data_IF_660182923123
#
_entry.id   IF_660182923123
#
_cell.length_a   1.000
_cell.length_b   1.000
_cell.length_c   1.000
_cell.angle_alpha   90.00
_cell.angle_beta   90.00
_cell.angle_gamma   90.00
#
_symmetry.space_group_name_H-M   'P 1'
#
loop_
_entity.id
_entity.type
_entity.pdbx_description
1 polymer ?
#
# COMPACT_ATOMS: atom_id res chain seq x y z
N UNK A 1 45.54 -20.79 -33.58
CA UNK A 1 45.41 -19.94 -32.02
C UNK A 1 43.85 -19.73 -31.50
N UNK A 2 43.49 -21.07 -30.80
CA UNK A 2 42.12 -20.88 -30.21
C UNK A 2 41.79 -19.61 -30.15
N UNK A 3 40.33 -19.81 -30.51
CA UNK A 3 39.70 -18.43 -29.90
C UNK A 3 38.69 -19.34 -28.59
N UNK A 4 38.95 -17.79 -27.44
CA UNK A 4 37.94 -18.16 -26.17
C UNK A 4 36.99 -17.07 -26.73
N UNK A 5 35.55 -18.11 -26.41
CA UNK A 5 34.23 -17.60 -26.46
C UNK A 5 34.08 -17.19 -24.94
N UNK A 6 33.68 -15.82 -24.70
CA UNK A 6 33.36 -15.49 -23.19
C UNK A 6 31.73 -15.64 -23.32
N UNK A 7 31.62 -17.02 -22.05
CA UNK A 7 30.16 -16.95 -22.14
C UNK A 7 29.82 -15.56 -20.74
N UNK A 8 29.43 -14.80 -21.22
CA UNK A 8 28.45 -13.66 -20.51
C UNK A 8 27.43 -14.51 -20.06
N UNK A 9 27.20 -14.59 -18.46
CA UNK A 9 26.65 -15.34 -17.84
C UNK A 9 25.53 -14.71 -17.49
N UNK A 10 24.59 -13.83 -18.16
CA UNK A 10 23.23 -13.57 -17.75
C UNK A 10 23.23 -14.30 -16.43
N UNK A 11 22.86 -13.21 -15.65
CA UNK A 11 22.14 -13.03 -14.28
C UNK A 11 21.35 -13.80 -14.13
N UNK A 12 20.90 -15.38 -14.08
CA UNK A 12 19.26 -15.95 -13.82
C UNK A 12 19.01 -15.21 -12.32
N UNK A 13 18.56 -13.79 -12.12
CA UNK A 13 17.40 -13.89 -11.51
C UNK A 13 16.39 -14.58 -11.06
N UNK A 14 16.59 -16.35 -9.95
CA UNK A 14 15.55 -16.61 -9.98
C UNK A 14 14.12 -16.38 -10.90
N UNK A 15 13.62 -17.22 -11.45
CA UNK A 15 12.49 -16.95 -12.68
C UNK A 15 11.14 -17.32 -10.98
N UNK A 16 11.77 -17.67 -10.01
CA UNK A 16 10.50 -18.13 -8.86
C UNK A 16 10.04 -17.23 -7.68
N UNK A 17 10.85 -15.77 -7.87
CA UNK A 17 10.79 -15.03 -6.35
C UNK A 17 9.03 -14.22 -7.14
N UNK A 18 8.32 -14.31 -5.77
CA UNK A 18 6.60 -13.90 -6.16
C UNK A 18 7.30 -12.17 -5.64
N UNK A 19 7.15 -11.12 -6.54
CA UNK A 19 7.28 -9.33 -6.29
C UNK A 19 6.17 -8.97 -5.88
N UNK A 20 6.01 -8.03 -4.89
CA UNK A 20 5.17 -7.14 -4.55
C UNK A 20 4.58 -6.11 -5.38
N UNK A 21 3.58 -5.97 -5.54
CA UNK A 21 3.89 -4.76 -6.72
C UNK A 21 2.93 -3.82 -6.05
N UNK A 22 1.63 -4.07 -4.94
CA UNK A 22 1.44 -3.35 -4.07
C UNK A 22 1.10 -4.18 -2.57
N UNK A 23 1.25 -2.82 -1.87
CA UNK A 23 1.11 -3.05 -0.86
C UNK A 23 0.28 -2.31 0.24
N UNK A 24 -1.04 -1.81 0.13
CA UNK A 24 -1.78 -1.09 0.14
C UNK A 24 -2.21 -1.18 2.17
N UNK A 25 -1.51 -0.39 2.16
CA UNK A 25 -2.19 -0.44 4.37
C UNK A 25 -3.49 -0.01 4.96
N UNK A 26 -3.93 1.01 4.02
CA UNK A 26 -4.87 2.23 4.27
C UNK A 26 -6.45 1.10 3.92
N UNK A 27 -6.35 0.65 2.56
CA UNK A 27 -7.99 -0.72 2.27
C UNK A 27 -7.02 -1.71 2.39
N UNK A 28 -6.24 -2.16 3.19
CA UNK A 28 -5.36 -3.68 3.46
C UNK A 28 -5.33 -4.81 2.38
N UNK A 29 -4.70 -4.31 1.06
CA UNK A 29 -4.38 -5.09 -0.02
C UNK A 29 -3.39 -5.20 -0.71
N UNK A 30 -3.05 -7.12 -0.75
CA UNK A 30 -1.55 -6.99 -1.25
C UNK A 30 -2.18 -7.75 -2.70
N UNK A 31 -1.13 -7.34 -3.49
CA UNK A 31 -0.87 -7.59 -4.93
C UNK A 31 0.00 -7.85 -5.30
N UNK A 32 0.84 -9.13 -5.50
CA UNK A 32 1.72 -9.75 -5.91
C UNK A 32 2.00 -10.17 -7.43
N UNK A 33 3.12 -10.72 -8.12
CA UNK A 33 2.58 -11.30 -8.99
C UNK A 33 4.41 -12.12 -9.41
N UNK A 34 4.31 -13.17 -10.13
CA UNK A 34 5.11 -13.92 -10.39
C UNK A 34 5.26 -14.38 -11.64
N UNK A 35 5.68 -14.82 -12.38
CA UNK A 35 6.00 -15.96 -13.98
C UNK A 35 5.72 -16.94 -13.80
N UNK A 36 5.27 -18.15 -14.25
CA UNK A 36 4.84 -19.87 -13.90
C UNK A 36 5.19 -19.85 -15.11
N UNK A 37 5.96 -21.18 -15.81
CA UNK A 37 5.97 -21.56 -16.76
C UNK A 37 4.66 -22.64 -16.89
N UNK A 38 3.99 -22.49 -18.41
CA UNK A 38 2.73 -22.83 -18.51
C UNK A 38 2.62 -24.20 -18.87
N UNK A 39 1.92 -25.05 -17.97
CA UNK A 39 1.76 -26.48 -18.34
C UNK A 39 1.28 -27.12 -19.28
N UNK A 40 0.90 -26.28 -20.55
CA UNK A 40 0.77 -26.88 -21.47
C UNK A 40 1.96 -26.63 -22.86
N UNK A 41 2.32 -25.10 -22.91
CA UNK A 41 3.77 -25.33 -23.83
C UNK A 41 5.34 -24.96 -22.65
N UNK A 42 5.77 -25.49 -22.98
CA UNK A 42 6.98 -25.19 -22.47
C UNK A 42 7.64 -23.91 -22.46
N UNK A 43 7.64 -23.37 -23.31
CA UNK A 43 7.87 -22.38 -24.24
C UNK A 43 7.52 -20.88 -23.91
N UNK A 44 6.13 -21.28 -22.96
CA UNK A 44 5.45 -20.09 -22.80
C UNK A 44 5.72 -19.28 -21.37
N UNK A 45 5.79 -18.36 -20.66
CA UNK A 45 5.28 -18.34 -19.17
C UNK A 45 4.29 -17.52 -18.47
N UNK A 46 3.46 -17.71 -18.27
CA UNK A 46 2.33 -17.36 -17.18
C UNK A 46 2.35 -16.24 -16.64
N UNK A 47 2.32 -14.60 -16.58
CA UNK A 47 2.04 -14.03 -15.52
C UNK A 47 0.75 -14.23 -14.42
N UNK A 48 1.13 -15.08 -13.49
CA UNK A 48 0.28 -14.89 -12.46
C UNK A 48 0.12 -13.70 -11.77
N UNK A 49 -1.07 -13.19 -10.97
CA UNK A 49 -1.04 -11.99 -10.50
C UNK A 49 -2.03 -12.64 -9.28
N UNK A 50 -1.46 -12.48 -7.84
CA UNK A 50 -2.29 -12.81 -6.85
C UNK A 50 -2.88 -11.64 -5.70
N UNK A 51 -4.00 -11.46 -5.88
CA UNK A 51 -4.54 -10.20 -5.29
C UNK A 51 -5.32 -10.73 -3.97
N UNK A 52 -4.62 -10.25 -2.78
CA UNK A 52 -5.42 -10.50 -1.48
C UNK A 52 -5.77 -9.32 -0.53
N UNK A 53 -7.39 -9.28 -0.29
CA UNK A 53 -7.59 -9.04 0.31
C UNK A 53 -8.19 -8.51 1.40
N UNK A 54 -8.07 -8.04 2.65
CA UNK A 54 -8.50 -8.32 4.21
C UNK A 54 -9.89 -6.99 4.50
N UNK A 55 -10.81 -7.65 4.56
CA UNK A 55 -11.96 -7.34 4.81
C UNK A 55 -11.84 -7.04 6.20
N UNK A 56 -12.62 -5.66 6.73
CA UNK A 56 -12.46 -5.27 8.21
C UNK A 56 -13.90 -5.31 8.65
N UNK A 57 -15.05 -6.29 9.10
CA UNK A 57 -15.95 -6.30 9.66
C UNK A 57 -16.80 -5.53 10.26
N UNK A 58 -15.91 -5.01 11.15
CA UNK A 58 -16.42 -3.72 12.42
C UNK A 58 -15.63 -2.50 11.89
N UNK A 59 -15.36 -1.87 10.72
CA UNK A 59 -14.55 -0.70 10.62
C UNK A 59 -15.90 -0.11 10.32
N UNK A 60 -15.97 1.30 10.39
CA UNK A 60 -16.53 2.58 10.44
C UNK A 60 -16.67 3.19 9.04
N UNK A 61 -17.07 3.55 8.16
CA UNK A 61 -17.67 4.80 7.09
C UNK A 61 -16.25 5.63 7.34
N UNK A 62 -16.06 6.36 8.39
CA UNK A 62 -14.89 7.04 8.57
C UNK A 62 -13.90 6.50 9.99
N UNK A 63 -13.04 6.46 9.94
CA UNK A 63 -11.98 5.32 10.91
C UNK A 63 -11.64 6.39 12.07
N UNK A 64 -11.50 7.72 11.68
CA UNK A 64 -11.27 8.91 13.12
C UNK A 64 -12.10 8.83 13.34
N UNK A 65 -13.68 9.00 13.10
CA UNK A 65 -15.12 9.14 13.54
C UNK A 65 -15.38 7.96 14.62
N UNK A 66 -15.59 7.50 15.88
CA UNK A 66 -15.96 6.67 16.65
C UNK A 66 -17.82 6.56 16.35
N UNK A 67 -18.37 7.57 15.91
CA UNK A 67 -19.85 7.68 15.94
C UNK A 67 -20.02 7.59 14.57
N UNK A 68 -19.35 7.24 13.49
CA UNK A 68 -19.48 7.08 12.02
C UNK A 68 -20.53 5.27 12.42
N UNK A 69 -21.24 5.17 11.18
CA UNK A 69 -22.24 4.17 10.95
C UNK A 69 -20.86 2.43 10.47
N UNK A 70 -21.29 1.94 10.46
CA UNK A 70 -20.29 0.59 10.57
C UNK A 70 -20.19 0.52 8.94
N UNK A 71 -19.20 0.19 8.33
CA UNK A 71 -19.18 0.07 6.59
C UNK A 71 -19.50 -1.04 6.18
N UNK A 72 -20.57 -0.86 5.30
CA UNK A 72 -20.93 -2.40 4.60
C UNK A 72 -20.24 -2.52 3.13
N UNK A 73 -19.97 -1.80 2.55
CA UNK A 73 -19.53 -1.67 1.28
C UNK A 73 -18.03 -1.03 1.21
N UNK A 74 -17.65 -1.73 0.12
CA UNK A 74 -15.87 -1.92 0.48
C UNK A 74 -15.73 -1.88 -1.21
N UNK A 75 -15.12 -1.04 -1.95
CA UNK A 75 -14.63 -0.84 -3.21
C UNK A 75 -13.61 -0.66 -3.16
N UNK A 76 -12.63 -1.45 -4.16
CA UNK A 76 -11.25 -1.23 -4.87
C UNK A 76 -11.15 -1.60 -5.91
N UNK A 77 -9.98 -0.26 -6.34
CA UNK A 77 -9.82 -0.02 -7.85
C UNK A 77 -8.66 -0.09 -7.33
N UNK A 78 -7.86 -1.15 -8.76
CA UNK A 78 -6.68 -1.49 -9.30
C UNK A 78 -5.74 -0.23 -9.69
N UNK A 79 -6.36 1.02 -10.50
CA UNK A 79 -5.88 1.88 -10.80
C UNK A 79 -5.33 2.66 -9.78
N UNK A 80 -6.06 2.61 -8.70
CA UNK A 80 -6.43 3.71 -7.23
C UNK A 80 -4.99 2.92 -6.35
N UNK A 81 -4.74 1.38 -6.08
CA UNK A 81 -4.47 0.66 -5.55
C UNK A 81 -2.41 0.45 -6.24
N UNK A 82 -2.59 0.93 -7.63
CA UNK A 82 -1.44 0.68 -8.04
C UNK A 82 -0.72 2.71 -8.53
N UNK A 83 -0.84 2.93 -7.76
CA UNK A 83 -0.84 4.73 -8.19
C UNK A 83 0.77 4.74 -7.04
N UNK A 84 1.56 5.46 -7.76
CA UNK A 84 2.88 5.86 -7.75
C UNK A 84 2.84 7.57 -7.03
N UNK A 85 2.52 7.93 -5.89
CA UNK A 85 2.41 8.94 -5.42
C UNK A 85 3.97 9.73 -5.44
N UNK A 86 4.81 8.89 -4.21
CA UNK A 86 6.02 9.46 -4.20
C UNK A 86 7.14 9.92 -4.91
N UNK A 87 7.29 11.27 -5.11
CA UNK A 87 8.55 11.68 -6.11
C UNK A 87 9.96 11.26 -6.07
N UNK A 88 10.27 10.42 -7.04
CA UNK A 88 11.43 9.63 -7.42
C UNK A 88 12.26 10.36 -8.15
N UNK A 89 13.70 10.07 -7.40
CA UNK A 89 14.72 11.38 -8.53
C UNK A 89 14.71 10.53 -9.40
N UNK A 90 15.16 10.85 -10.51
CA UNK A 90 15.82 10.87 -11.77
C UNK A 90 17.24 11.20 -12.42
N UNK A 91 18.42 11.12 -13.16
CA UNK A 91 19.10 11.83 -13.51
C UNK A 91 19.08 11.69 -15.11
N UNK A 92 19.17 13.33 -15.97
CA UNK A 92 18.81 12.82 -16.84
C UNK A 92 20.19 14.41 -17.12
N UNK A 93 21.28 13.50 -18.09
CA UNK A 93 22.15 14.47 -18.59
C UNK A 93 23.00 14.97 -17.55
N UNK A 94 23.06 14.47 -16.56
CA UNK A 94 24.15 14.34 -15.19
C UNK A 94 23.18 15.51 -14.45
N UNK A 95 22.28 15.89 -14.31
CA UNK A 95 21.41 16.75 -13.15
C UNK A 95 19.99 15.82 -12.83
N UNK A 96 20.10 15.61 -11.34
CA UNK A 96 18.81 15.08 -10.89
C UNK A 96 17.54 16.08 -10.72
N UNK A 97 16.49 15.39 -11.19
CA UNK A 97 15.22 16.05 -11.02
C UNK A 97 14.51 15.24 -10.29
N UNK A 98 12.82 15.99 -9.26
CA UNK A 98 12.24 15.05 -8.70
C UNK A 98 11.23 15.01 -9.97
N UNK A 99 10.48 13.38 -10.26
CA UNK A 99 9.60 13.38 -11.10
C UNK A 99 8.36 12.30 -10.39
N UNK A 100 7.52 12.75 -10.58
CA UNK A 100 5.94 11.79 -9.79
C UNK A 100 5.67 10.97 -11.11
N UNK A 101 5.26 9.93 -10.70
CA UNK A 101 4.98 8.95 -11.65
C UNK A 101 3.30 8.51 -11.45
N UNK A 102 2.65 9.17 -11.46
CA UNK A 102 1.22 9.09 -11.15
C UNK A 102 0.69 10.36 -11.52
N UNK A 103 -0.24 10.43 -12.48
CA UNK A 103 -1.02 11.72 -12.93
C UNK A 103 -1.92 11.88 -11.80
N UNK A 104 -2.42 11.39 -11.00
CA UNK A 104 -3.87 12.21 -10.32
C UNK A 104 -2.96 10.79 -8.60
N UNK A 105 -2.84 12.04 -7.63
CA UNK A 105 -2.32 12.31 -6.13
C UNK A 105 -3.24 12.56 -5.37
N UNK A 106 -4.35 13.86 -5.59
CA UNK A 106 -4.64 14.59 -4.64
C UNK A 106 -6.08 14.10 -4.73
N UNK A 107 -6.48 13.09 -5.07
CA UNK A 107 -7.34 12.67 -4.76
C UNK A 107 -7.60 11.85 -3.08
N UNK A 108 -8.38 12.42 -2.14
CA UNK A 108 -8.55 11.87 -0.93
C UNK A 108 -9.15 10.43 -1.31
N UNK A 109 -8.02 9.47 -0.56
CA UNK A 109 -8.37 8.59 -0.32
C UNK A 109 -8.74 7.64 0.70
N UNK A 110 -10.03 6.71 0.99
CA UNK A 110 -10.54 6.50 2.07
C UNK A 110 -9.83 5.34 2.53
N UNK A 111 -9.70 5.38 3.63
CA UNK A 111 -9.26 4.08 4.57
C UNK A 111 -10.16 3.23 5.09
N UNK A 112 -9.89 1.74 4.64
CA UNK A 112 -10.62 0.95 5.85
C UNK A 112 -9.85 0.44 7.06
N UNK A 113 -8.37 0.55 6.75
CA UNK A 113 -7.99 0.00 8.40
C UNK A 113 -7.22 0.92 8.39
N UNK A 114 -7.01 0.82 10.28
CA UNK A 114 -5.76 1.56 10.79
C UNK A 114 -4.40 0.89 10.15
N UNK A 115 -3.49 2.28 10.26
CA UNK A 115 -2.42 1.59 9.58
C UNK A 115 -1.38 1.40 11.68
N UNK A 116 -0.98 0.02 12.07
CA UNK A 116 -0.02 -0.37 12.54
C UNK A 116 1.18 0.98 13.47
N UNK A 117 1.57 1.77 12.22
CA UNK A 117 2.55 2.52 12.60
C UNK A 117 2.01 3.61 12.47
N UNK A 118 0.90 4.12 12.41
CA UNK A 118 0.18 5.61 12.74
C UNK A 118 -0.78 5.38 14.02
N UNK A 119 -0.09 6.78 14.45
CA UNK A 119 -1.41 7.44 16.02
C UNK A 119 -2.81 7.72 15.21
N UNK A 120 -3.55 7.36 15.33
CA UNK A 120 -4.86 7.36 15.34
C UNK A 120 -5.73 8.52 16.20
N UNK A 121 -6.25 9.50 16.32
CA UNK A 121 -6.59 10.43 17.65
C UNK A 121 -7.89 11.31 17.05
N UNK A 122 -8.88 11.53 18.23
CA UNK A 122 -10.00 11.53 18.03
C UNK A 122 -10.37 12.86 19.44
N UNK A 123 -11.19 13.76 19.14
CA UNK A 123 -11.55 14.68 20.24
C UNK A 123 -12.89 14.25 20.85
N UNK A 124 -13.04 14.22 21.78
CA UNK A 124 -14.92 14.14 22.51
C UNK A 124 -15.14 15.20 23.55
N UNK A 125 -16.51 15.87 23.50
CA UNK A 125 -16.42 16.82 24.70
C UNK A 125 -16.71 16.09 25.80
N UNK A 126 -15.89 16.29 26.40
CA UNK A 126 -16.08 15.97 28.09
C UNK A 126 -16.68 17.20 29.11
N UNK A 127 -17.38 16.72 30.12
CA UNK A 127 -18.48 17.34 31.33
C UNK A 127 -17.43 17.75 32.58
N UNK A 128 -16.55 18.85 32.93
CA UNK A 128 -15.76 18.94 34.21
C UNK A 128 -16.43 20.36 34.88
N UNK A 129 -16.73 20.53 36.11
CA UNK A 129 -17.19 21.48 37.04
C UNK A 129 -18.09 22.37 36.04
N UNK A 130 -19.28 21.82 35.50
CA UNK A 130 -20.09 22.51 34.56
C UNK A 130 -19.57 22.98 33.30
N UNK A 131 -18.34 23.02 33.22
CA UNK A 131 -17.62 22.98 31.71
C UNK A 131 -17.54 22.28 30.65
N UNK A 132 -17.84 22.41 29.37
CA UNK A 132 -17.15 21.22 28.01
C UNK A 132 -15.58 21.65 27.86
N UNK A 133 -15.13 20.60 27.90
CA UNK A 133 -13.69 20.23 27.74
C UNK A 133 -13.36 19.37 26.49
N UNK A 134 -12.89 19.87 25.54
CA UNK A 134 -12.49 19.15 24.60
C UNK A 134 -11.58 18.31 24.80
N UNK A 135 -11.47 16.92 24.78
CA UNK A 135 -10.13 16.18 25.44
C UNK A 135 -9.71 15.10 24.32
N UNK A 136 -9.04 14.83 24.57
CA UNK A 136 -8.08 13.87 22.86
C UNK A 136 -8.38 12.73 23.49
N UNK A 137 -8.64 11.55 22.34
CA UNK A 137 -8.60 10.04 22.99
C UNK A 137 -7.77 9.43 22.14
N UNK A 138 -7.44 8.18 22.56
CA UNK A 138 -6.91 7.64 21.34
C UNK A 138 -7.14 6.31 20.65
N UNK A 139 -7.45 6.48 19.34
CA UNK A 139 -8.28 5.65 19.12
C UNK A 139 -7.16 3.90 18.53
N UNK A 140 -5.79 4.15 18.44
CA UNK A 140 -4.89 3.17 18.20
C UNK A 140 -3.68 3.32 19.17
N UNK A 141 -4.05 2.93 21.07
CA UNK A 141 -2.84 2.93 21.41
C UNK A 141 -1.48 2.84 21.75
N UNK A 142 -1.41 1.53 20.59
CA UNK A 142 -0.35 1.10 20.48
C UNK A 142 0.73 1.76 20.16
N UNK A 143 0.33 2.46 18.96
CA UNK A 143 1.08 3.19 18.15
C UNK A 143 1.31 4.90 18.67
N UNK A 144 0.93 5.08 20.10
CA UNK A 144 0.16 6.50 20.17
C UNK A 144 1.19 7.14 21.06
N UNK A 145 2.06 6.07 22.05
CA UNK A 145 3.44 6.49 23.08
C UNK A 145 4.22 7.26 22.06
N UNK A 146 4.43 8.31 23.34
CA UNK A 146 5.88 9.18 23.04
C UNK A 146 6.58 8.57 23.24
N UNK A 147 8.24 9.22 22.41
CA UNK A 147 9.15 8.54 22.51
C UNK A 147 9.75 9.67 23.68
#
# INVERSE_FOLDING_TARGET
>A
GIAYSVPVGYPWESENKENVLVNDKCQCVTVTSKFVPSKENPDEEILERNIRILVPLRARENISDPLSPLRTTFVYSISQLCQKCNPVEIELGGQIYQAQQSTSCDEPKTCYTYDRDTCYTTTFPFRYHGEIKQVPAVLTPESCFAE
#
